data_IF_410052403754
#
_entry.id   IF_410052403754
#
_cell.length_a   1.000
_cell.length_b   1.000
_cell.length_c   1.000
_cell.angle_alpha   90.00
_cell.angle_beta   90.00
_cell.angle_gamma   90.00
#
_symmetry.space_group_name_H-M   'P 1'
#
loop_
_entity.id
_entity.type
_entity.pdbx_description
1 polymer ?
#
# COMPACT_ATOMS: atom_id res chain seq x y z
N UNK A 1 74.03 9.30 -55.70
CA UNK A 1 73.02 8.68 -54.68
C UNK A 1 71.79 8.35 -55.84
N UNK A 2 71.09 7.38 -55.40
CA UNK A 2 70.36 5.93 -56.38
C UNK A 2 68.99 5.98 -57.15
N UNK A 3 69.64 5.72 -58.72
CA UNK A 3 68.47 6.20 -59.42
C UNK A 3 67.65 5.12 -59.31
N UNK A 4 65.92 5.58 -58.61
CA UNK A 4 65.00 4.56 -58.53
C UNK A 4 64.66 4.19 -60.36
N UNK A 5 65.08 3.03 -60.53
CA UNK A 5 64.73 2.21 -62.23
C UNK A 5 62.88 2.13 -61.44
N UNK A 6 62.14 2.27 -62.13
CA UNK A 6 60.95 1.98 -61.85
C UNK A 6 60.31 0.87 -63.23
N UNK A 7 60.43 -0.34 -62.63
CA UNK A 7 60.04 -1.85 -63.68
C UNK A 7 58.43 -1.58 -63.38
N UNK A 8 57.63 -0.69 -64.94
CA UNK A 8 56.32 -1.05 -65.00
C UNK A 8 56.29 -2.66 -65.38
N UNK A 9 55.64 -3.42 -64.02
CA UNK A 9 55.30 -4.50 -64.48
C UNK A 9 53.98 -4.80 -65.27
N UNK A 10 53.54 -5.87 -66.32
CA UNK A 10 52.33 -5.32 -67.11
C UNK A 10 51.19 -5.54 -66.02
N UNK A 11 51.09 -5.79 -64.82
CA UNK A 11 49.86 -5.97 -64.10
C UNK A 11 49.47 -4.74 -63.83
N UNK A 12 49.82 -3.23 -63.76
CA UNK A 12 49.40 -2.17 -62.94
C UNK A 12 47.98 -1.92 -63.64
N UNK A 13 47.98 -1.86 -64.92
CA UNK A 13 46.20 -1.87 -65.43
C UNK A 13 45.36 -2.42 -64.75
N UNK A 14 45.65 -4.08 -65.10
CA UNK A 14 45.16 -4.89 -64.41
C UNK A 14 43.96 -4.87 -62.49
N UNK A 15 45.33 -4.16 -61.75
CA UNK A 15 45.35 -3.86 -60.66
C UNK A 15 44.20 -2.83 -60.55
N UNK A 16 44.38 -1.24 -60.90
CA UNK A 16 43.67 -0.65 -61.28
C UNK A 16 42.24 -0.94 -61.40
N UNK A 17 41.80 -1.58 -63.09
CA UNK A 17 40.89 -2.21 -62.39
C UNK A 17 39.88 -3.20 -62.07
N UNK A 18 40.51 -4.15 -61.43
CA UNK A 18 40.27 -4.63 -60.53
C UNK A 18 39.83 -3.96 -59.33
N UNK A 19 40.27 -3.15 -58.86
CA UNK A 19 40.20 -2.12 -57.50
C UNK A 19 38.77 -1.38 -58.07
N UNK A 20 38.66 -0.81 -59.04
CA UNK A 20 37.55 -0.32 -59.67
C UNK A 20 36.38 -1.16 -60.02
N UNK A 21 36.57 -2.01 -60.40
CA UNK A 21 35.24 -2.95 -60.44
C UNK A 21 35.17 -3.62 -59.01
N UNK A 22 35.92 -3.76 -58.09
CA UNK A 22 36.05 -4.34 -56.67
C UNK A 22 34.99 -2.75 -56.42
N UNK A 23 35.30 -1.58 -56.32
CA UNK A 23 34.82 -0.50 -55.45
C UNK A 23 32.77 -0.53 -56.15
N UNK A 24 32.72 -0.74 -57.40
CA UNK A 24 31.55 -0.74 -58.28
C UNK A 24 30.95 -2.02 -57.52
N UNK A 25 31.26 -2.95 -57.49
CA UNK A 25 30.45 -4.39 -56.83
C UNK A 25 30.42 -4.40 -55.69
N UNK A 26 31.14 -2.88 -54.83
CA UNK A 26 30.85 -3.44 -53.18
C UNK A 26 29.61 -2.11 -52.70
N UNK A 27 29.26 -1.00 -54.10
CA UNK A 27 28.38 0.00 -54.17
C UNK A 27 26.73 -0.10 -53.85
N UNK A 28 26.70 -1.31 -54.28
CA UNK A 28 25.09 -1.95 -54.35
C UNK A 28 24.46 -1.39 -53.05
N UNK A 29 24.50 -1.80 -52.01
CA UNK A 29 23.97 -1.65 -51.01
C UNK A 29 23.62 -0.18 -50.32
N UNK A 30 24.12 0.67 -50.89
CA UNK A 30 23.57 1.70 -50.28
C UNK A 30 22.32 2.76 -51.32
N UNK A 31 22.29 1.97 -52.49
CA UNK A 31 21.49 2.63 -53.19
C UNK A 31 19.88 3.06 -52.67
N UNK A 32 19.57 1.63 -52.03
CA UNK A 32 18.24 1.68 -51.72
C UNK A 32 17.53 2.24 -50.73
N UNK A 33 18.87 2.75 -50.22
CA UNK A 33 18.08 3.50 -48.50
C UNK A 33 18.21 4.66 -48.97
N UNK A 34 18.46 5.50 -50.13
CA UNK A 34 17.99 7.07 -51.11
C UNK A 34 16.80 7.08 -52.22
N UNK A 35 16.41 5.91 -52.12
CA UNK A 35 15.56 5.58 -53.02
C UNK A 35 14.26 4.87 -53.35
N UNK A 36 13.98 4.00 -52.44
CA UNK A 36 12.68 3.68 -51.20
C UNK A 36 11.94 4.55 -50.34
N UNK A 37 10.51 4.99 -50.93
CA UNK A 37 10.50 5.95 -50.11
C UNK A 37 8.58 5.28 -50.17
N UNK A 38 8.83 5.79 -49.27
CA UNK A 38 7.01 5.20 -48.25
C UNK A 38 5.75 4.78 -49.54
N UNK A 39 5.81 5.70 -50.72
CA UNK A 39 4.84 5.61 -51.83
C UNK A 39 5.28 4.22 -52.77
N UNK A 40 6.60 3.68 -52.61
CA UNK A 40 6.87 2.36 -53.21
C UNK A 40 6.87 0.95 -52.25
N UNK A 41 5.78 1.11 -50.97
CA UNK A 41 5.68 0.16 -50.21
C UNK A 41 4.70 -0.07 -50.06
N UNK A 42 4.12 -1.30 -50.49
CA UNK A 42 3.00 -1.53 -50.47
C UNK A 42 1.83 -1.82 -49.23
N UNK A 43 0.87 -1.08 -49.22
CA UNK A 43 -0.29 -0.86 -48.07
C UNK A 43 -0.28 -1.92 -47.23
N UNK A 44 -0.03 -2.01 -45.91
CA UNK A 44 0.08 -3.34 -45.08
C UNK A 44 1.23 -4.59 -44.76
N UNK A 45 2.16 -3.28 -46.06
CA UNK A 45 3.47 -4.27 -46.30
C UNK A 45 4.43 -4.59 -44.73
N UNK A 46 4.36 -3.58 -44.63
CA UNK A 46 5.21 -3.39 -42.70
C UNK A 46 4.02 -3.48 -41.60
N UNK A 47 4.26 -4.59 -40.88
CA UNK A 47 3.40 -5.29 -40.03
C UNK A 47 4.53 -4.86 -38.46
N UNK A 48 4.13 -5.75 -37.59
CA UNK A 48 5.06 -5.22 -35.87
C UNK A 48 6.18 -6.47 -36.40
N UNK A 49 5.79 -7.25 -36.61
CA UNK A 49 7.49 -8.45 -37.24
C UNK A 49 8.27 -7.35 -37.94
N UNK A 50 7.69 -6.36 -38.18
CA UNK A 50 9.04 -5.55 -38.89
C UNK A 50 9.68 -4.81 -37.81
N UNK A 51 8.99 -4.22 -37.40
CA UNK A 51 9.00 -3.37 -36.49
C UNK A 51 9.78 -3.76 -35.04
N UNK A 52 11.26 -3.31 -34.45
CA UNK A 52 11.87 -3.67 -33.30
C UNK A 52 11.28 -3.10 -32.01
N UNK A 53 11.21 -3.87 -30.63
CA UNK A 53 10.86 -2.98 -29.84
C UNK A 53 11.67 -2.21 -29.43
N UNK A 54 10.93 -0.41 -29.34
CA UNK A 54 11.66 0.34 -28.86
C UNK A 54 11.49 1.19 -29.77
N UNK A 55 11.61 0.99 -31.23
CA UNK A 55 11.80 1.79 -32.50
C UNK A 55 11.07 2.64 -32.81
N UNK A 56 9.61 3.04 -32.03
CA UNK A 56 8.83 3.77 -32.63
C UNK A 56 9.03 4.84 -31.71
N UNK A 57 9.20 5.90 -32.36
CA UNK A 57 9.45 7.26 -30.90
C UNK A 57 7.83 8.06 -31.31
N UNK A 58 7.77 8.81 -29.96
CA UNK A 58 6.37 9.88 -29.96
C UNK A 58 6.54 10.25 -31.45
N UNK A 59 7.86 10.64 -31.97
CA UNK A 59 7.71 11.54 -33.60
C UNK A 59 7.38 10.66 -34.48
N UNK A 60 6.80 9.71 -34.32
CA UNK A 60 6.73 8.60 -35.34
C UNK A 60 5.26 8.56 -35.64
N UNK A 61 4.33 8.99 -34.36
CA UNK A 61 2.86 8.98 -33.95
C UNK A 61 2.34 10.09 -34.66
N UNK A 62 0.86 10.63 -35.19
CA UNK A 62 0.63 11.37 -35.35
C UNK A 62 -0.20 11.99 -34.22
N UNK A 63 -0.13 13.21 -34.17
CA UNK A 63 -1.30 14.41 -32.76
C UNK A 63 -2.01 13.09 -32.57
N UNK A 64 -3.09 12.41 -33.06
CA UNK A 64 -3.97 12.47 -32.50
C UNK A 64 -3.47 10.98 -31.41
N UNK A 65 -2.75 10.48 -32.00
CA UNK A 65 -2.22 9.12 -31.77
C UNK A 65 -1.14 9.23 -30.28
N UNK A 66 -1.00 10.42 -30.44
CA UNK A 66 -0.56 10.91 -28.85
C UNK A 66 -1.32 11.45 -27.84
N UNK A 67 -2.63 12.14 -28.32
CA UNK A 67 -3.53 12.82 -27.38
C UNK A 67 -3.94 11.34 -27.03
N UNK A 68 -4.25 9.95 -27.96
CA UNK A 68 -5.09 8.85 -27.20
C UNK A 68 -3.94 8.34 -26.27
N UNK A 69 -2.81 8.35 -26.17
CA UNK A 69 -2.06 7.46 -25.12
C UNK A 69 -1.75 8.07 -24.04
N UNK A 70 -2.32 9.44 -23.66
CA UNK A 70 -2.78 10.15 -22.18
C UNK A 70 -4.37 10.15 -21.53
N UNK A 71 -4.74 8.97 -20.50
CA UNK A 71 -5.89 8.68 -20.66
C UNK A 71 -6.07 9.86 -19.19
N UNK A 72 -7.32 9.76 -19.16
CA UNK A 72 -7.89 10.89 -18.04
C UNK A 72 -7.52 10.50 -16.53
N UNK A 73 -7.11 11.26 -15.99
CA UNK A 73 -6.82 11.30 -14.12
C UNK A 73 -7.05 10.44 -13.80
N UNK A 74 -6.80 9.54 -12.71
CA UNK A 74 -7.79 8.70 -11.95
C UNK A 74 -8.18 9.54 -10.77
N UNK A 75 -9.60 8.82 -10.34
CA UNK A 75 -10.00 9.68 -9.60
C UNK A 75 -9.24 9.91 -7.89
N UNK A 76 -9.79 10.90 -7.18
CA UNK A 76 -8.90 11.14 -6.28
C UNK A 76 -9.22 9.99 -5.26
N UNK A 77 -8.25 9.44 -4.76
CA UNK A 77 -8.51 8.82 -3.45
C UNK A 77 -9.19 8.57 -2.18
N UNK A 78 -10.05 8.25 -1.20
CA UNK A 78 -10.53 8.54 -0.27
C UNK A 78 -9.91 8.93 0.40
N UNK A 79 -10.57 10.45 1.12
CA UNK A 79 -10.30 10.31 2.55
C UNK A 79 -9.43 9.82 3.29
N UNK A 80 -8.59 10.61 4.40
CA UNK A 80 -7.96 9.56 5.43
C UNK A 80 -9.28 9.57 6.35
N UNK A 81 -8.96 8.73 7.30
CA UNK A 81 -9.45 8.08 8.61
C UNK A 81 -9.55 9.07 9.78
N UNK A 82 -10.81 9.55 10.39
CA UNK A 82 -10.30 10.29 11.18
C UNK A 82 -9.89 10.03 12.87
N UNK A 83 -8.89 10.93 12.69
CA UNK A 83 -7.56 10.76 14.03
C UNK A 83 -8.29 10.26 14.97
N UNK A 84 -7.55 9.59 15.99
CA UNK A 84 -7.76 9.34 17.65
C UNK A 84 -6.58 9.61 18.14
N UNK A 85 -6.62 10.80 19.52
CA UNK A 85 -5.82 11.25 20.34
C UNK A 85 -6.42 11.69 21.78
N UNK A 86 -5.38 11.80 22.77
CA UNK A 86 -5.55 12.38 23.75
C UNK A 86 -6.37 10.96 25.36
N UNK A 87 -5.40 9.91 24.79
CA UNK A 87 -5.75 8.37 25.26
C UNK A 87 -6.07 8.37 26.75
N UNK A 88 -6.68 7.83 28.02
CA UNK A 88 -7.18 8.15 29.17
C UNK A 88 -7.51 6.64 29.55
N UNK A 89 -7.18 6.04 30.26
CA UNK A 89 -7.73 5.02 31.32
C UNK A 89 -8.32 5.57 32.42
N UNK A 90 -9.97 5.05 32.29
CA UNK A 90 -10.60 5.60 33.26
C UNK A 90 -11.19 4.13 34.21
N UNK A 91 -11.31 3.94 35.53
CA UNK A 91 -11.24 2.95 36.18
C UNK A 91 -12.36 3.31 36.99
N UNK A 92 -13.14 2.34 37.37
CA UNK A 92 -14.71 2.38 38.82
C UNK A 92 -14.37 1.34 38.87
N UNK A 93 -14.72 0.74 40.39
CA UNK A 93 -15.08 -0.02 40.95
C UNK A 93 -16.52 -0.16 41.53
N UNK A 94 -16.88 -1.35 41.69
CA UNK A 94 -18.20 -1.24 42.41
C UNK A 94 -18.49 -1.85 44.03
N UNK A 95 -19.41 -1.40 43.99
CA UNK A 95 -19.45 -1.74 45.98
C UNK A 95 -18.97 -3.46 46.07
N UNK A 96 -18.78 -3.78 46.90
CA UNK A 96 -18.19 -5.14 47.33
C UNK A 96 -19.91 -5.93 47.63
N UNK A 97 -19.59 -7.09 46.99
CA UNK A 97 -20.71 -8.22 46.95
C UNK A 97 -20.88 -8.55 48.53
N UNK A 98 -22.08 -8.86 49.14
CA UNK A 98 -22.20 -9.17 50.51
C UNK A 98 -22.81 -10.36 50.73
N UNK A 99 -22.72 -10.90 49.50
CA UNK A 99 -23.41 -13.03 49.83
C UNK A 99 -22.85 -13.42 48.27
N UNK A 100 -22.92 -14.32 48.22
CA UNK A 100 -23.15 -15.49 46.75
C UNK A 100 -24.49 -15.07 46.69
N UNK A 101 -24.66 -14.50 44.91
CA UNK A 101 -25.29 -14.41 44.32
C UNK A 101 -26.06 -12.75 44.12
N UNK A 102 -25.09 -12.22 44.64
CA UNK A 102 -25.33 -10.84 44.82
C UNK A 102 -24.78 -10.05 43.41
N UNK A 103 -26.14 -9.14 42.95
CA UNK A 103 -25.42 -8.43 41.74
C UNK A 103 -25.02 -7.51 42.26
N UNK A 104 -23.34 -7.12 41.22
CA UNK A 104 -23.17 -5.57 41.49
C UNK A 104 -23.07 -4.74 40.34
N UNK A 105 -22.75 -3.28 40.21
CA UNK A 105 -22.48 -2.89 39.35
C UNK A 105 -21.89 -1.27 39.62
N UNK A 106 -21.45 -0.99 38.04
CA UNK A 106 -20.59 0.46 38.26
C UNK A 106 -20.80 1.12 36.79
N UNK A 107 -20.92 2.39 36.56
CA UNK A 107 -20.83 3.44 35.64
C UNK A 107 -19.60 3.81 35.87
N UNK A 108 -18.78 3.53 34.73
CA UNK A 108 -17.62 4.68 34.63
C UNK A 108 -17.72 5.61 33.31
N UNK A 109 -17.31 7.02 33.85
CA UNK A 109 -17.68 7.56 32.54
C UNK A 109 -16.24 8.11 32.00
N UNK A 110 -16.53 9.06 30.66
CA UNK A 110 -15.53 9.06 29.97
C UNK A 110 -15.37 10.83 30.07
N UNK A 111 -14.33 11.21 30.48
CA UNK A 111 -14.18 13.01 30.56
C UNK A 111 -14.78 13.60 29.80
N UNK A 112 -14.93 14.56 29.95
CA UNK A 112 -15.56 15.79 28.98
C UNK A 112 -14.98 15.56 27.72
N UNK A 113 -15.83 15.67 26.27
CA UNK A 113 -15.16 15.74 24.93
C UNK A 113 -14.64 14.16 24.60
N UNK A 114 -14.42 12.94 25.45
CA UNK A 114 -13.76 11.99 25.16
C UNK A 114 -14.92 10.75 24.89
N UNK A 115 -14.78 10.23 23.66
CA UNK A 115 -15.63 8.99 23.43
C UNK A 115 -14.93 7.77 24.41
N UNK A 116 -15.58 6.44 24.57
CA UNK A 116 -15.10 5.43 24.88
C UNK A 116 -14.58 4.73 23.64
N UNK A 117 -13.48 4.09 23.56
CA UNK A 117 -13.16 3.71 22.20
C UNK A 117 -13.06 1.67 22.71
N UNK A 118 -12.63 1.52 23.98
CA UNK A 118 -12.45 0.14 24.56
C UNK A 118 -13.06 0.17 26.24
N UNK A 119 -13.23 -1.05 26.26
CA UNK A 119 -13.50 -1.38 27.93
C UNK A 119 -13.24 -2.92 28.14
N UNK A 120 -13.22 -2.63 29.40
CA UNK A 120 -12.53 -4.36 30.14
C UNK A 120 -13.21 -4.37 31.79
N UNK A 121 -14.03 -5.53 31.51
CA UNK A 121 -14.13 -5.59 33.23
C UNK A 121 -13.50 -6.98 33.87
N UNK A 122 -13.32 -6.85 35.02
CA UNK A 122 -12.60 -8.08 35.49
C UNK A 122 -13.44 -8.10 37.55
N UNK A 123 -13.50 -9.33 37.77
CA UNK A 123 -13.87 -9.81 39.29
C UNK A 123 -12.20 -9.83 39.90
N UNK A 124 -12.20 -9.02 41.07
CA UNK A 124 -10.72 -8.70 41.74
C UNK A 124 -11.61 -8.95 42.81
N UNK A 125 -11.13 -9.15 44.18
CA UNK A 125 -11.09 -9.01 45.69
C UNK A 125 -10.87 -7.75 46.19
N UNK A 126 -11.78 -6.71 46.84
CA UNK A 126 -11.79 -5.44 47.14
C UNK A 126 -11.01 -5.05 48.21
N UNK A 127 -10.41 -5.77 49.34
CA UNK A 127 -9.25 -5.74 50.19
C UNK A 127 -8.49 -4.95 50.18
N UNK A 128 -8.16 -4.11 50.92
CA UNK A 128 -7.32 -3.00 51.12
C UNK A 128 -5.64 -3.78 51.53
N UNK A 129 -5.70 -4.84 51.77
CA UNK A 129 -4.61 -5.56 52.55
C UNK A 129 -4.23 -6.62 51.79
N UNK A 130 -4.86 -7.47 50.59
CA UNK A 130 -4.73 -8.70 49.33
C UNK A 130 -4.31 -8.39 48.29
N UNK A 131 -3.29 -8.44 48.02
CA UNK A 131 -2.30 -8.61 46.60
C UNK A 131 -3.52 -9.36 45.75
N UNK A 132 -4.59 -8.27 45.13
CA UNK A 132 -5.57 -7.90 43.71
C UNK A 132 -5.14 -9.70 43.44
N UNK A 133 -5.99 -10.45 43.86
CA UNK A 133 -6.52 -12.08 42.94
C UNK A 133 -7.57 -11.61 41.95
N UNK A 134 -7.05 -11.77 40.86
CA UNK A 134 -8.07 -11.94 40.01
C UNK A 134 -8.61 -13.09 39.55
N UNK A 135 -9.90 -12.89 39.78
CA UNK A 135 -10.56 -14.53 39.98
C UNK A 135 -11.63 -14.83 38.83
N UNK A 136 -11.75 -16.07 38.04
CA UNK A 136 -12.72 -15.87 37.26
C UNK A 136 -13.96 -17.49 37.61
N UNK A 137 -15.00 -16.78 38.68
CA UNK A 137 -15.57 -18.29 39.25
C UNK A 137 -16.75 -18.87 37.94
N UNK A 138 -16.44 -20.01 38.48
CA UNK A 138 -17.85 -20.32 37.81
C UNK A 138 -19.14 -19.95 37.83
N UNK A 139 -20.42 -20.05 36.35
CA UNK A 139 -21.17 -19.32 36.45
C UNK A 139 -21.21 -18.06 36.59
N UNK A 140 -20.20 -17.15 36.71
CA UNK A 140 -19.73 -15.98 37.02
C UNK A 140 -20.46 -15.43 35.57
N UNK A 141 -20.64 -14.15 35.38
CA UNK A 141 -20.89 -12.81 34.63
C UNK A 141 -20.38 -11.66 34.59
N UNK A 142 -19.45 -11.22 33.99
CA UNK A 142 -19.06 -10.05 34.31
C UNK A 142 -19.01 -8.93 32.67
N UNK A 143 -20.24 -8.17 32.37
CA UNK A 143 -20.38 -7.29 31.32
C UNK A 143 -20.16 -5.63 31.07
N UNK A 144 -19.91 -5.25 30.30
CA UNK A 144 -19.87 -3.69 30.06
C UNK A 144 -21.20 -3.74 29.20
N UNK A 145 -22.14 -2.35 29.39
CA UNK A 145 -22.83 -1.84 28.26
C UNK A 145 -22.30 -0.69 28.19
N UNK A 146 -22.04 0.14 26.70
CA UNK A 146 -22.15 1.22 26.68
C UNK A 146 -23.41 2.25 26.72
N UNK A 147 -22.75 3.30 27.49
CA UNK A 147 -24.01 4.57 28.23
C UNK A 147 -23.84 5.75 27.60
N UNK A 148 -24.63 6.01 28.06
CA UNK A 148 -24.21 7.70 27.65
C UNK A 148 -24.04 8.50 26.14
N UNK A 149 -24.43 7.60 25.39
CA UNK A 149 -24.12 7.79 23.86
C UNK A 149 -22.68 7.61 23.41
N UNK A 150 -21.92 6.87 23.75
CA UNK A 150 -20.76 6.34 23.70
C UNK A 150 -19.97 7.41 24.77
N UNK A 151 -20.45 8.19 26.01
CA UNK A 151 -19.33 8.85 27.00
C UNK A 151 -19.42 7.98 27.98
N UNK A 152 -19.64 6.87 28.16
CA UNK A 152 -19.44 5.81 29.67
C UNK A 152 -19.81 4.31 28.80
N UNK A 153 -19.60 3.44 30.11
CA UNK A 153 -19.42 1.93 30.26
C UNK A 153 -20.39 1.73 31.69
N UNK A 154 -21.49 0.92 31.48
CA UNK A 154 -22.04 0.73 32.97
C UNK A 154 -21.55 -1.11 32.94
N UNK A 155 -21.03 -1.37 33.96
CA UNK A 155 -20.74 -2.62 33.98
C UNK A 155 -21.49 -3.22 35.03
N UNK A 156 -21.73 -4.53 34.82
CA UNK A 156 -22.57 -5.56 35.54
C UNK A 156 -21.67 -7.07 36.27
N UNK A 157 -22.25 -7.17 37.42
CA UNK A 157 -21.10 -8.45 37.98
C UNK A 157 -22.49 -9.45 38.55
N UNK A 158 -22.47 -10.72 38.21
CA UNK A 158 -23.13 -11.35 38.61
C UNK A 158 -22.71 -13.03 39.23
N UNK A 159 -22.17 -13.44 40.58
CA UNK A 159 -21.79 -14.86 40.72
C UNK A 159 -22.67 -15.68 41.69
N UNK A 160 -23.27 -16.60 41.69
CA UNK A 160 -23.93 -17.42 42.30
C UNK A 160 -22.86 -18.34 43.12
N UNK A 161 -21.60 -18.14 43.46
CA UNK A 161 -20.61 -18.75 44.22
C UNK A 161 -19.38 -17.85 44.90
N UNK A 162 -19.91 -16.28 44.39
CA UNK A 162 -18.79 -15.25 45.15
C UNK A 162 -18.98 -15.39 46.49
N UNK A 163 -17.51 -14.88 46.77
CA UNK A 163 -17.27 -15.02 48.43
C UNK A 163 -17.68 -13.51 49.01
N UNK A 164 -17.83 -13.39 50.06
CA UNK A 164 -18.19 -11.93 50.54
C UNK A 164 -16.64 -10.71 50.16
N UNK A 165 -16.84 -9.89 49.97
CA UNK A 165 -15.37 -8.99 49.87
C UNK A 165 -15.26 -8.78 48.21
N UNK A 166 -15.45 -9.48 47.39
CA UNK A 166 -15.36 -8.88 45.86
C UNK A 166 -15.88 -8.33 45.44
N UNK A 167 -15.75 -8.09 44.32
CA UNK A 167 -16.83 -6.67 43.34
C UNK A 167 -16.05 -7.22 42.00
N UNK A 168 -16.60 -5.91 41.07
CA UNK A 168 -15.83 -5.64 39.71
C UNK A 168 -15.28 -4.38 39.67
N UNK A 169 -14.26 -4.69 39.17
CA UNK A 169 -13.38 -3.56 38.18
C UNK A 169 -13.12 -3.17 36.84
N UNK A 170 -14.26 -2.07 36.66
CA UNK A 170 -14.23 -1.94 35.12
C UNK A 170 -13.17 -0.75 34.78
N UNK A 171 -12.82 -0.93 33.43
CA UNK A 171 -11.83 -0.36 33.13
C UNK A 171 -11.88 0.58 31.34
N UNK A 172 -12.25 1.32 31.28
CA UNK A 172 -12.76 2.15 30.22
C UNK A 172 -11.42 3.03 29.51
N UNK A 173 -11.01 2.79 28.36
CA UNK A 173 -10.60 3.92 27.61
C UNK A 173 -10.96 4.70 26.70
N UNK A 174 -11.13 6.13 27.10
CA UNK A 174 -11.41 7.32 26.48
C UNK A 174 -10.82 8.05 25.58
N UNK A 175 -10.99 8.55 24.64
CA UNK A 175 -10.01 9.03 23.72
C UNK A 175 -11.02 10.36 23.20
N UNK A 176 -10.51 11.23 22.18
CA UNK A 176 -10.87 12.06 21.86
C UNK A 176 -10.72 11.55 19.85
N UNK A 177 -12.03 11.40 19.61
CA UNK A 177 -12.25 10.89 17.92
C UNK A 177 -12.37 12.17 16.86
N UNK A 178 -11.54 12.65 16.27
CA UNK A 178 -11.74 13.92 15.44
C UNK A 178 -11.67 13.67 13.82
#
# INVERSE_FOLDING_TARGET
MFGIRIRLRPGMFAGVVALLALVVALSGGAYAAGKITGQQIAKNAITSKHIKNGQVTSADLSAEARTRLTGPRGAAGTPGTPGVSGYQVVTGTSAKATGAGDWVDVTVSCPAGKKVLTHGVTWTKLDPDDIQGIGVYYNSVAQGTIVGGGTGVKFYGYAPSMPQNWGIVGQVVCANVS
#
